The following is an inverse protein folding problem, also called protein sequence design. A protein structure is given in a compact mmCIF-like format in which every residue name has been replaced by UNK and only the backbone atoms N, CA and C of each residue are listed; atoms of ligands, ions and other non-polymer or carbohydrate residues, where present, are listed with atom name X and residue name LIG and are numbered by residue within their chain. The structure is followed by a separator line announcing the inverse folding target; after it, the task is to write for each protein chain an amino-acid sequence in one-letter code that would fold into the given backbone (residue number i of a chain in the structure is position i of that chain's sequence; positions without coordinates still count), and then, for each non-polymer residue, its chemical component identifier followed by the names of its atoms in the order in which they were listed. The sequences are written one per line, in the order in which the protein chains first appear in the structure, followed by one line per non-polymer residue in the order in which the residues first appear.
data_IF_531353566320
#
_entry.id   IF_531353566320
#
_cell.length_a   1.000
_cell.length_b   1.000
_cell.length_c   1.000
_cell.angle_alpha   90.00
_cell.angle_beta   90.00
_cell.angle_gamma   90.00
#
_symmetry.space_group_name_H-M   'P 1'
#
loop_
_entity.id
_entity.type
_entity.pdbx_description
1 polymer ?
#
# COMPACT_ATOMS: atom_id res chain seq x y z
N UNK A 1 -73.22 -11.03 -73.75
CA UNK A 1 -73.15 -9.55 -74.54
C UNK A 1 -72.67 -8.79 -73.30
N UNK A 2 -72.00 -8.37 -73.38
CA UNK A 2 -71.43 -6.72 -73.22
C UNK A 2 -71.09 -6.90 -71.72
N UNK A 3 -69.90 -7.22 -71.16
CA UNK A 3 -69.14 -6.66 -69.85
C UNK A 3 -67.80 -5.82 -70.03
N UNK A 4 -67.99 -4.37 -69.48
CA UNK A 4 -67.40 -3.31 -70.17
C UNK A 4 -67.80 -2.02 -68.70
N UNK A 5 -66.44 -1.32 -67.79
CA UNK A 5 -66.54 -1.39 -66.56
C UNK A 5 -66.78 -0.05 -65.61
N UNK A 6 -66.89 -0.50 -64.63
CA UNK A 6 -67.17 1.06 -63.43
C UNK A 6 -65.98 1.06 -62.37
N UNK A 7 -65.12 1.28 -62.47
CA UNK A 7 -64.63 2.34 -61.35
C UNK A 7 -64.41 1.68 -60.37
N UNK A 8 -62.99 1.57 -59.72
CA UNK A 8 -62.21 0.74 -58.66
C UNK A 8 -62.08 2.71 -57.82
N UNK A 9 -62.33 2.87 -56.31
CA UNK A 9 -62.03 3.77 -55.85
C UNK A 9 -60.80 4.04 -55.19
N UNK A 10 -59.06 4.43 -55.74
CA UNK A 10 -57.85 4.50 -54.95
C UNK A 10 -58.53 5.13 -53.65
N UNK A 11 -58.59 4.09 -52.44
CA UNK A 11 -58.15 5.10 -50.97
C UNK A 11 -56.29 5.28 -51.67
N UNK A 12 -55.81 6.40 -51.29
CA UNK A 12 -54.54 6.94 -50.99
C UNK A 12 -54.59 6.85 -49.62
N UNK A 13 -53.08 6.77 -49.68
CA UNK A 13 -52.44 6.57 -47.81
C UNK A 13 -51.90 7.89 -47.52
N UNK A 14 -52.54 8.74 -46.73
CA UNK A 14 -51.43 9.90 -46.61
C UNK A 14 -50.66 9.31 -45.37
N UNK A 15 -49.25 9.70 -46.04
CA UNK A 15 -48.20 9.74 -45.26
C UNK A 15 -48.01 10.61 -44.00
N UNK A 16 -47.57 10.70 -42.81
CA UNK A 16 -47.61 11.90 -42.08
C UNK A 16 -45.94 11.76 -41.58
N UNK A 17 -45.02 11.77 -42.80
CA UNK A 17 -43.77 11.97 -42.71
C UNK A 17 -43.37 13.94 -42.59
N UNK A 18 -43.54 13.82 -41.42
CA UNK A 18 -43.27 15.26 -41.17
C UNK A 18 -43.18 15.16 -39.53
N UNK A 19 -42.20 15.05 -38.77
CA UNK A 19 -41.41 15.49 -37.61
C UNK A 19 -40.60 14.93 -36.82
N UNK A 20 -39.17 15.84 -36.56
CA UNK A 20 -37.89 15.83 -36.11
C UNK A 20 -37.41 15.53 -37.06
N UNK A 21 -36.50 16.80 -38.01
CA UNK A 21 -35.06 16.41 -38.52
C UNK A 21 -34.57 18.36 -38.09
N UNK A 22 -34.60 18.27 -37.09
CA UNK A 22 -34.00 19.20 -36.07
C UNK A 22 -33.23 19.63 -34.90
N UNK A 23 -32.58 18.27 -34.52
CA UNK A 23 -31.97 18.43 -33.27
C UNK A 23 -30.45 17.23 -33.15
N UNK A 24 -30.03 17.07 -34.24
CA UNK A 24 -28.75 16.04 -34.78
C UNK A 24 -27.44 16.53 -33.54
N UNK A 25 -27.36 17.81 -33.84
CA UNK A 25 -25.66 18.45 -33.94
C UNK A 25 -25.34 18.71 -32.14
N UNK A 26 -26.68 18.84 -31.63
CA UNK A 26 -26.52 18.82 -29.85
C UNK A 26 -26.14 17.95 -28.99
N UNK A 27 -26.58 16.61 -29.59
CA UNK A 27 -26.99 15.36 -29.08
C UNK A 27 -25.14 14.87 -29.80
N UNK A 28 -24.75 15.27 -30.61
CA UNK A 28 -23.61 14.87 -31.29
C UNK A 28 -22.32 15.40 -30.18
N UNK A 29 -22.75 17.34 -30.69
CA UNK A 29 -21.83 18.02 -29.49
C UNK A 29 -21.40 17.59 -27.76
N UNK A 30 -22.74 17.46 -27.14
CA UNK A 30 -22.91 16.66 -26.02
C UNK A 30 -21.99 14.85 -25.46
N UNK A 31 -21.86 13.95 -26.64
CA UNK A 31 -21.77 12.81 -26.81
C UNK A 31 -19.57 13.36 -27.31
N UNK A 32 -19.28 14.04 -28.09
CA UNK A 32 -17.89 14.20 -28.00
C UNK A 32 -17.38 15.25 -27.00
N UNK A 33 -18.15 16.04 -26.72
CA UNK A 33 -17.82 16.65 -24.78
C UNK A 33 -17.61 15.26 -24.01
N UNK A 34 -18.62 14.63 -23.78
CA UNK A 34 -18.46 13.42 -22.86
C UNK A 34 -17.30 12.45 -23.33
N UNK A 35 -16.70 12.50 -24.62
CA UNK A 35 -15.39 11.56 -24.96
C UNK A 35 -14.34 12.36 -24.53
N UNK A 36 -14.37 13.51 -24.81
CA UNK A 36 -13.31 14.00 -24.37
C UNK A 36 -12.67 14.22 -23.06
N UNK A 37 -13.18 14.70 -22.07
CA UNK A 37 -13.66 14.28 -20.70
C UNK A 37 -13.04 13.16 -19.89
N UNK A 38 -13.72 11.59 -20.60
CA UNK A 38 -13.03 10.73 -20.18
C UNK A 38 -11.72 10.38 -20.46
N UNK A 39 -10.74 10.92 -21.71
CA UNK A 39 -9.46 10.56 -22.15
C UNK A 39 -9.07 11.77 -21.74
N UNK A 40 -8.77 12.80 -20.98
CA UNK A 40 -8.37 13.56 -20.10
C UNK A 40 -8.34 13.25 -18.86
N UNK A 41 -9.42 12.61 -18.00
CA UNK A 41 -9.38 11.91 -16.69
C UNK A 41 -8.65 10.66 -16.74
N UNK A 42 -8.39 10.05 -18.21
CA UNK A 42 -7.37 8.71 -17.90
C UNK A 42 -5.76 8.49 -18.10
N UNK A 43 -5.52 10.06 -18.30
CA UNK A 43 -3.84 10.67 -18.88
C UNK A 43 -3.58 11.44 -16.97
N UNK A 44 -4.21 12.05 -16.39
CA UNK A 44 -3.90 12.01 -15.08
C UNK A 44 -3.61 11.54 -14.45
N UNK A 45 -2.63 10.97 -13.62
CA UNK A 45 -2.25 10.05 -12.84
C UNK A 45 -2.54 11.02 -11.62
N UNK A 46 -3.83 9.66 -11.00
CA UNK A 46 -4.69 10.12 -9.62
C UNK A 46 -3.54 9.52 -8.88
N UNK A 47 -1.87 10.29 -8.49
CA UNK A 47 -2.04 10.17 -6.84
C UNK A 47 -2.52 10.83 -6.13
N UNK A 48 -3.67 10.45 -5.76
CA UNK A 48 -3.99 10.95 -4.21
C UNK A 48 -2.97 10.96 -3.02
N UNK A 49 -2.11 11.96 -3.42
CA UNK A 49 -1.23 12.48 -2.71
C UNK A 49 -2.11 13.77 -2.24
N UNK A 50 -2.64 13.46 -0.58
CA UNK A 50 -3.17 15.05 0.03
C UNK A 50 -2.66 16.18 -0.11
N UNK A 51 -2.89 16.94 -1.19
CA UNK A 51 -2.76 18.24 -1.01
C UNK A 51 -3.13 19.24 -0.18
N UNK A 52 -2.51 18.79 1.12
CA UNK A 52 -2.52 19.63 1.87
C UNK A 52 -1.61 20.72 2.10
N UNK A 53 -1.44 21.92 2.74
CA UNK A 53 -0.62 22.88 2.56
C UNK A 53 0.41 22.38 3.70
N UNK A 54 2.07 22.69 3.12
CA UNK A 54 2.90 21.88 3.90
C UNK A 54 2.59 22.61 5.36
N UNK A 55 1.88 22.28 6.48
CA UNK A 55 1.42 21.92 7.94
C UNK A 55 3.08 22.44 7.87
N UNK A 56 4.10 23.36 8.34
CA UNK A 56 5.67 23.29 8.96
C UNK A 56 5.23 21.92 10.03
N UNK A 57 5.97 21.02 9.53
CA UNK A 57 5.71 19.29 10.62
C UNK A 57 6.52 20.42 11.70
N UNK A 58 6.44 19.92 12.86
CA UNK A 58 7.14 20.44 13.73
C UNK A 58 8.30 19.80 13.61
N UNK A 59 9.23 19.73 13.34
CA UNK A 59 10.50 19.11 13.36
C UNK A 59 11.38 19.32 14.63
N UNK A 60 10.17 18.21 15.19
CA UNK A 60 10.50 17.61 16.82
C UNK A 60 12.14 16.83 15.96
N UNK A 61 13.15 17.86 16.61
CA UNK A 61 14.40 17.38 16.34
C UNK A 61 14.04 16.23 17.66
N UNK A 62 13.71 15.24 17.16
CA UNK A 62 13.74 14.15 18.62
C UNK A 62 14.99 13.72 18.54
N UNK A 63 16.09 14.31 20.03
CA UNK A 63 17.47 14.30 19.94
C UNK A 63 17.78 12.44 19.02
N UNK A 64 18.49 12.47 18.41
CA UNK A 64 19.04 11.52 17.38
C UNK A 64 20.06 10.54 18.52
N UNK A 65 20.11 10.92 19.64
CA UNK A 65 21.06 10.69 20.45
C UNK A 65 20.29 9.58 21.79
N UNK A 66 18.76 9.88 21.55
CA UNK A 66 17.75 9.06 22.40
C UNK A 66 17.38 7.59 22.12
N UNK A 67 17.47 7.51 20.31
CA UNK A 67 16.94 5.90 20.19
C UNK A 67 17.73 6.01 19.09
N UNK A 68 17.81 4.41 19.13
CA UNK A 68 19.02 3.44 18.13
C UNK A 68 17.95 2.95 17.40
N UNK A 69 18.44 3.09 16.21
CA UNK A 69 17.72 2.41 14.80
C UNK A 69 18.69 1.13 14.89
N UNK A 70 17.24 -0.16 15.03
CA UNK A 70 18.22 -1.46 14.75
C UNK A 70 17.83 -2.30 13.51
N UNK A 71 18.10 -2.71 12.97
CA UNK A 71 17.83 -3.97 12.42
C UNK A 71 17.52 -5.32 12.52
N UNK A 72 16.78 -5.95 13.10
CA UNK A 72 16.45 -7.43 12.91
C UNK A 72 16.31 -8.51 12.24
N UNK A 73 17.20 -8.89 12.03
CA UNK A 73 16.82 -10.19 10.36
C UNK A 73 16.33 -11.70 11.19
N UNK A 74 15.96 -12.92 10.68
CA UNK A 74 15.72 -13.80 10.85
C UNK A 74 16.95 -14.23 9.61
N UNK A 75 18.06 -14.82 9.37
CA UNK A 75 18.61 -15.40 8.60
C UNK A 75 18.47 -16.77 7.61
N UNK A 76 17.52 -17.69 8.60
CA UNK A 76 16.52 -18.54 8.15
C UNK A 76 15.95 -18.87 7.02
N UNK A 77 15.29 -17.40 7.37
CA UNK A 77 13.78 -17.11 6.39
C UNK A 77 14.05 -16.07 5.70
N UNK A 78 15.57 -15.24 5.33
CA UNK A 78 15.60 -14.27 5.18
C UNK A 78 14.77 -12.73 5.23
N UNK A 79 14.18 -12.92 6.00
CA UNK A 79 12.86 -11.66 6.21
C UNK A 79 13.70 -10.73 7.19
N UNK A 80 13.63 -9.18 7.37
CA UNK A 80 14.33 -7.86 7.98
C UNK A 80 13.04 -7.21 8.61
N UNK A 81 13.33 -7.04 10.03
CA UNK A 81 11.99 -6.06 10.49
C UNK A 81 13.43 -4.67 11.43
N UNK A 82 12.84 -3.64 10.94
CA UNK A 82 13.57 -2.64 11.26
C UNK A 82 12.98 -1.59 12.57
N UNK A 83 13.27 -1.39 13.65
CA UNK A 83 13.14 -1.31 14.82
C UNK A 83 14.01 -0.04 15.79
N UNK A 84 12.53 0.97 16.29
CA UNK A 84 13.59 2.05 16.82
C UNK A 84 13.37 1.65 18.55
N UNK A 85 14.41 1.45 19.30
CA UNK A 85 15.16 1.12 20.65
C UNK A 85 15.72 2.24 21.43
N UNK A 86 15.54 2.51 22.59
CA UNK A 86 16.23 3.07 23.59
C UNK A 86 16.98 2.21 24.30
N UNK A 87 17.50 2.95 25.16
CA UNK A 87 19.06 2.09 26.24
C UNK A 87 18.66 1.42 27.00
N UNK A 88 17.14 2.03 27.58
CA UNK A 88 16.55 1.29 28.38
C UNK A 88 15.36 -0.26 27.59
N UNK A 89 15.58 -0.53 27.03
CA UNK A 89 14.81 -0.97 26.08
C UNK A 89 15.37 -3.25 26.19
N UNK A 90 14.46 -3.80 26.85
CA UNK A 90 15.40 -4.98 27.38
C UNK A 90 15.63 -5.73 25.62
N UNK A 91 16.54 -7.24 25.78
CA UNK A 91 16.06 -7.37 24.69
C UNK A 91 15.20 -8.50 24.24
N UNK A 92 14.43 -8.95 25.55
CA UNK A 92 13.54 -10.04 25.56
C UNK A 92 12.11 -9.50 24.94
N UNK A 93 12.08 -7.69 25.42
CA UNK A 93 11.10 -7.11 24.47
C UNK A 93 10.98 -7.23 23.37
N UNK A 94 12.73 -7.39 22.56
CA UNK A 94 12.70 -7.16 21.36
C UNK A 94 12.47 -8.53 20.68
N UNK A 95 12.62 -9.45 21.25
CA UNK A 95 12.36 -10.87 20.64
C UNK A 95 11.29 -10.55 20.58
N UNK A 96 10.13 -10.78 21.71
CA UNK A 96 8.73 -10.48 21.44
C UNK A 96 8.23 -9.92 20.56
N UNK A 97 8.51 -8.88 20.04
CA UNK A 97 7.96 -7.43 19.61
C UNK A 97 8.67 -8.02 17.88
N UNK A 98 9.71 -8.40 17.91
CA UNK A 98 10.67 -8.66 16.59
C UNK A 98 10.07 -9.99 15.58
N UNK A 99 9.50 -11.05 16.60
CA UNK A 99 8.82 -12.69 16.74
C UNK A 99 7.37 -11.79 15.88
N UNK A 100 6.75 -10.93 16.58
CA UNK A 100 5.61 -11.01 15.80
C UNK A 100 5.79 -9.76 14.76
N UNK A 101 6.54 -8.98 14.15
CA UNK A 101 6.68 -8.34 13.30
C UNK A 101 7.04 -9.22 11.89
N UNK A 102 7.79 -10.14 12.13
CA UNK A 102 8.25 -11.13 11.37
C UNK A 102 7.16 -12.16 11.06
N UNK A 103 6.20 -12.63 11.82
CA UNK A 103 5.27 -13.09 11.57
C UNK A 103 5.01 -14.48 12.06
N UNK A 104 6.03 -14.67 12.97
CA UNK A 104 6.68 -15.78 14.05
C UNK A 104 5.58 -15.58 15.13
N UNK A 105 4.19 -15.59 15.42
CA UNK A 105 3.43 -15.38 16.45
C UNK A 105 2.52 -16.65 17.14
N UNK A 106 3.11 -18.18 16.54
CA UNK A 106 2.45 -18.84 16.91
C UNK A 106 2.59 -19.20 18.35
N UNK A 107 0.67 -19.58 19.23
CA UNK A 107 0.95 -20.02 20.70
C UNK A 107 1.88 -20.99 21.31
N UNK A 108 2.53 -21.89 20.08
CA UNK A 108 3.27 -23.22 20.67
C UNK A 108 4.96 -22.95 20.80
N UNK A 109 4.64 -21.77 20.11
CA UNK A 109 6.25 -21.46 20.22
C UNK A 109 7.12 -20.27 21.08
N UNK A 110 7.34 -20.58 22.37
CA UNK A 110 7.53 -19.39 23.10
C UNK A 110 8.62 -18.66 22.85
N UNK A 111 8.96 -17.55 23.13
CA UNK A 111 9.32 -16.44 23.09
C UNK A 111 10.78 -17.09 23.47
N UNK A 112 11.06 -18.16 24.66
CA UNK A 112 12.31 -18.52 24.93
C UNK A 112 13.54 -19.21 23.96
N UNK A 113 12.42 -19.61 23.21
CA UNK A 113 13.44 -20.53 22.11
C UNK A 113 14.46 -19.75 21.05
N UNK A 114 14.26 -18.00 21.24
CA UNK A 114 14.40 -17.59 20.19
C UNK A 114 15.46 -16.43 21.33
N UNK A 115 17.17 -16.73 20.73
CA UNK A 115 18.19 -16.02 21.19
C UNK A 115 18.68 -14.84 19.59
N UNK A 116 18.98 -13.74 20.44
CA UNK A 116 19.21 -12.45 19.69
C UNK A 116 21.50 -13.02 19.44
N UNK A 117 21.64 -12.78 18.27
CA UNK A 117 23.28 -12.40 18.32
C UNK A 117 23.10 -11.08 17.48
N UNK A 118 24.40 -10.77 17.45
CA UNK A 118 24.87 -9.54 16.85
C UNK A 118 26.00 -10.04 15.70
N UNK A 119 25.00 -9.53 13.99
CA UNK A 119 25.80 -9.83 13.06
C UNK A 119 27.40 -10.05 13.00
N UNK A 120 28.11 -8.62 13.46
CA UNK A 120 29.39 -8.99 13.66
C UNK A 120 29.64 -9.46 14.61
N UNK A 121 29.46 -10.24 15.81
CA UNK A 121 29.59 -11.49 16.37
C UNK A 121 28.71 -12.07 16.74
N UNK A 122 28.64 -13.56 16.07
CA UNK A 122 27.48 -14.90 16.43
C UNK A 122 27.95 -15.50 17.30
N UNK A 123 29.12 -15.58 17.96
CA UNK A 123 29.59 -16.43 19.07
C UNK A 123 28.99 -16.61 20.48
N UNK A 124 27.89 -15.10 20.97
CA UNK A 124 27.25 -15.38 22.00
C UNK A 124 26.24 -14.60 22.13
N UNK A 125 24.81 -15.00 22.65
CA UNK A 125 23.61 -14.38 22.48
C UNK A 125 23.70 -13.12 23.49
N UNK A 126 23.32 -12.22 22.65
CA UNK A 126 23.25 -11.07 23.80
C UNK A 126 22.23 -11.15 24.80
N UNK A 127 22.18 -10.06 25.37
CA UNK A 127 21.15 -10.26 26.81
C UNK A 127 21.30 -8.79 27.09
N UNK A 128 20.40 -8.87 28.39
CA UNK A 128 20.35 -7.86 29.52
C UNK A 128 19.26 -6.64 28.47
N UNK A 129 19.97 -5.23 28.95
CA UNK A 129 19.73 -4.27 27.92
C UNK A 129 20.28 -3.60 27.03
N UNK A 130 19.54 -3.00 26.05
CA UNK A 130 19.65 -2.22 25.00
C UNK A 130 20.80 -1.59 24.75
N UNK A 131 21.13 -0.47 25.62
CA UNK A 131 22.51 0.32 26.35
C UNK A 131 23.66 -0.49 26.04
N UNK A 132 23.79 -1.54 27.15
CA UNK A 132 24.83 -2.26 27.39
C UNK A 132 25.48 -3.07 26.18
N UNK A 133 25.14 -3.15 25.01
CA UNK A 133 25.24 -3.91 23.86
C UNK A 133 25.74 -3.17 22.39
N UNK A 134 26.84 -2.10 23.02
CA UNK A 134 27.55 -1.57 21.97
C UNK A 134 26.98 -1.00 21.03
N UNK A 135 25.74 -0.15 20.82
CA UNK A 135 24.99 -0.56 19.99
C UNK A 135 25.54 0.87 19.09
N UNK A 136 25.55 0.99 17.51
CA UNK A 136 26.08 2.03 16.99
C UNK A 136 24.54 3.27 16.66
N UNK A 137 25.11 4.48 16.82
CA UNK A 137 24.10 5.54 16.85
C UNK A 137 23.74 5.33 15.40
N UNK A 138 22.14 5.76 14.72
CA UNK A 138 21.38 5.59 13.81
C UNK A 138 22.55 5.70 12.27
N UNK A 139 22.49 5.23 11.25
CA UNK A 139 23.26 5.13 10.29
C UNK A 139 22.99 4.20 9.17
N UNK A 140 24.04 4.10 7.78
CA UNK A 140 23.52 3.19 6.79
C UNK A 140 24.15 1.80 7.07
N UNK A 141 25.51 1.82 8.40
CA UNK A 141 26.02 0.92 9.30
C UNK A 141 25.05 0.33 10.95
N UNK A 142 23.89 0.32 10.50
CA UNK A 142 23.23 0.53 12.01
C UNK A 142 23.37 -1.16 12.45
N UNK A 143 22.95 -0.65 13.29
CA UNK A 143 23.10 -2.26 14.01
C UNK A 143 22.58 -3.26 13.66
N UNK A 144 23.19 -4.62 13.43
CA UNK A 144 22.13 -5.72 12.69
C UNK A 144 21.99 -6.81 13.60
N UNK A 145 21.18 -6.95 13.88
CA UNK A 145 20.65 -8.34 14.51
C UNK A 145 20.00 -9.28 14.26
N UNK A 146 20.46 -10.89 14.47
CA UNK A 146 20.21 -11.84 13.92
C UNK A 146 19.95 -12.70 15.31
N UNK A 147 17.95 -12.83 14.99
CA UNK A 147 17.09 -13.75 15.50
C UNK A 147 16.84 -15.07 15.10
N UNK A 148 17.46 -15.91 15.72
CA UNK A 148 18.20 -17.31 15.49
C UNK A 148 16.65 -18.23 16.56
N UNK A 149 16.42 -18.97 15.64
CA UNK A 149 15.36 -20.12 16.80
C UNK A 149 16.58 -21.19 17.39
N UNK A 150 16.51 -21.37 18.58
CA UNK A 150 17.13 -22.32 19.33
C UNK A 150 16.69 -22.39 20.29
N UNK A 151 15.28 -23.84 20.36
CA UNK A 151 14.81 -24.66 21.41
C UNK A 151 15.46 -24.91 22.12
N UNK A 152 15.12 -25.10 23.92
CA UNK A 152 16.06 -25.48 24.57
C UNK A 152 15.92 -27.40 24.62
N UNK A 153 16.70 -28.00 24.26
CA UNK A 153 17.04 -29.09 24.48
C UNK A 153 16.71 -29.84 26.11
#
# INVERSE_FOLDING_TARGET
WLKGPGFLLIRTPTNPSTMAARRPVLCALAVAAAMVWMFHAATTPAFAGIGGTPARQPRVATRSSEFYEIFVTNPSVGERTRMSVTKDTTVDFIITESRKLLGFDQAWIPDSDFKIYSKDDESSPISGKMGDNNLKQWGPDGTELHLMFEPAN
#
